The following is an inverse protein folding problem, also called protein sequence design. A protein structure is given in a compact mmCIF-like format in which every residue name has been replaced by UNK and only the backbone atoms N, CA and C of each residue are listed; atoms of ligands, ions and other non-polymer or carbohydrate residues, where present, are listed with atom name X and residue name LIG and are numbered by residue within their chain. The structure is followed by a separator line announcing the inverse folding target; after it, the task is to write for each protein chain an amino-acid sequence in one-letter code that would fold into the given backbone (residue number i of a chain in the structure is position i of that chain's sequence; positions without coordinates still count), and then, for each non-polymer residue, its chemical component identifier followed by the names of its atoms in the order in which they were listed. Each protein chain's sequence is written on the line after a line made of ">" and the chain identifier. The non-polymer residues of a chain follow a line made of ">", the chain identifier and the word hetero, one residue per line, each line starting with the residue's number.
data_IF_304803061135
#
_entry.id   IF_304803061135
#
_cell.length_a   1.000
_cell.length_b   1.000
_cell.length_c   1.000
_cell.angle_alpha   90.00
_cell.angle_beta   90.00
_cell.angle_gamma   90.00
#
_symmetry.space_group_name_H-M   'P 1'
#
loop_
_entity.id
_entity.type
_entity.pdbx_description
1 polymer ?
#
# COMPACT_ATOMS: atom_id res chain seq x y z
N UNK A 1 -19.62 -8.72 21.50
CA UNK A 1 -19.79 -8.05 20.54
C UNK A 1 -19.63 -6.32 21.02
N UNK A 2 -20.34 -6.14 22.05
CA UNK A 2 -20.27 -4.81 22.54
C UNK A 2 -18.71 -4.26 23.32
N UNK A 3 -18.06 -5.71 23.21
CA UNK A 3 -16.54 -5.27 23.90
C UNK A 3 -16.26 -4.67 23.02
N UNK A 4 -15.91 -5.19 21.73
CA UNK A 4 -15.14 -4.66 20.30
C UNK A 4 -15.58 -3.76 20.00
N UNK A 5 -16.53 -3.55 20.39
CA UNK A 5 -17.16 -2.00 19.61
C UNK A 5 -17.12 -1.01 20.60
N UNK A 6 -16.92 -1.45 21.90
CA UNK A 6 -16.41 -0.66 23.29
C UNK A 6 -14.62 0.01 22.83
N UNK A 7 -14.19 -1.23 22.59
CA UNK A 7 -12.44 -0.97 22.54
C UNK A 7 -12.08 -0.10 21.16
N UNK A 8 -12.91 -0.50 20.12
CA UNK A 8 -12.89 0.39 18.53
C UNK A 8 -13.54 2.07 19.20
N UNK A 9 -14.47 2.12 19.98
CA UNK A 9 -15.07 3.99 20.06
C UNK A 9 -13.71 4.06 21.05
N UNK A 10 -13.63 3.59 21.80
CA UNK A 10 -12.69 4.26 22.95
C UNK A 10 -10.86 4.34 22.09
N UNK A 11 -10.62 3.48 21.13
CA UNK A 11 -9.36 3.78 20.77
C UNK A 11 -9.47 5.35 20.06
N UNK A 12 -11.13 5.10 19.16
CA UNK A 12 -11.27 6.23 18.48
C UNK A 12 -11.16 7.80 19.05
N UNK A 13 -11.87 7.73 20.40
CA UNK A 13 -11.78 8.58 20.98
C UNK A 13 -10.41 9.20 21.59
N UNK A 14 -9.76 8.20 22.20
CA UNK A 14 -8.53 8.44 23.34
C UNK A 14 -6.79 8.65 22.04
N UNK A 15 -6.94 8.03 21.02
CA UNK A 15 -5.78 8.14 20.16
C UNK A 15 -6.35 9.71 19.04
N UNK A 16 -7.32 9.74 18.48
CA UNK A 16 -7.67 10.80 17.35
C UNK A 16 -8.64 11.80 17.99
N UNK A 17 -9.71 11.53 18.95
CA UNK A 17 -10.55 12.65 19.01
C UNK A 17 -9.95 13.97 20.21
N UNK A 18 -9.67 13.64 21.08
CA UNK A 18 -9.07 13.76 22.47
C UNK A 18 -7.68 14.19 22.06
N UNK A 19 -6.80 13.55 21.47
CA UNK A 19 -5.32 13.42 21.21
C UNK A 19 -4.99 14.50 20.07
N UNK A 20 -5.67 14.38 19.32
CA UNK A 20 -5.15 15.23 17.88
C UNK A 20 -4.97 16.96 18.07
N UNK A 21 -6.38 17.36 18.54
CA UNK A 21 -6.72 18.70 18.89
C UNK A 21 -5.32 19.37 19.68
N UNK A 22 -4.68 18.35 21.02
CA UNK A 22 -3.51 18.65 21.38
C UNK A 22 -2.23 19.05 20.85
N UNK A 23 -2.29 18.01 19.67
CA UNK A 23 -1.08 18.10 19.02
C UNK A 23 -0.43 19.47 17.66
N UNK A 24 -1.94 20.17 17.65
CA UNK A 24 -1.78 21.33 17.16
C UNK A 24 -0.78 22.51 17.47
N UNK A 25 0.25 22.86 16.77
CA UNK A 25 1.22 23.71 17.40
C UNK A 25 0.23 25.50 17.18
N UNK A 26 0.34 26.26 18.12
CA UNK A 26 -0.68 27.15 18.43
C UNK A 26 0.18 28.45 17.44
N UNK A 27 1.60 28.26 17.27
CA UNK A 27 2.18 29.32 16.29
C UNK A 27 1.68 28.93 14.59
N UNK A 28 0.84 28.40 14.54
CA UNK A 28 0.67 27.86 12.92
C UNK A 28 -0.56 27.21 12.72
N UNK A 29 -1.20 26.89 14.05
CA UNK A 29 -2.75 26.35 14.00
C UNK A 29 -2.62 25.17 13.13
N UNK A 30 -1.51 24.34 13.07
CA UNK A 30 -1.41 23.77 11.94
C UNK A 30 -0.91 22.22 13.08
N UNK A 31 -0.82 20.97 12.75
CA UNK A 31 -0.14 19.73 13.05
C UNK A 31 0.51 19.43 11.88
N UNK A 32 2.18 19.19 12.74
CA UNK A 32 3.29 18.86 12.29
C UNK A 32 3.85 17.82 12.94
N UNK A 33 3.54 16.74 11.53
CA UNK A 33 4.62 15.18 11.91
C UNK A 33 5.94 15.41 11.83
N UNK A 34 6.64 13.95 12.50
CA UNK A 34 7.73 14.20 12.22
C UNK A 34 8.05 12.82 11.34
N UNK A 35 8.90 12.90 10.09
CA UNK A 35 8.80 11.68 9.26
C UNK A 35 10.00 11.24 9.45
N UNK A 36 10.28 9.93 9.77
CA UNK A 36 11.33 9.10 10.11
C UNK A 36 12.02 8.20 9.49
N UNK A 37 12.91 8.50 8.44
CA UNK A 37 13.51 8.25 7.06
C UNK A 37 14.12 7.03 7.34
N UNK A 38 14.75 6.73 8.49
CA UNK A 38 15.63 5.51 8.48
C UNK A 38 15.02 4.69 9.96
N UNK A 39 14.29 3.86 9.66
CA UNK A 39 13.38 3.90 11.16
C UNK A 39 13.11 2.18 10.52
N UNK A 40 12.35 1.92 9.16
CA UNK A 40 11.54 1.42 8.64
C UNK A 40 12.50 0.09 7.63
N UNK A 41 12.40 -1.26 8.72
CA UNK A 41 13.75 -2.17 7.73
C UNK A 41 12.59 -2.76 6.04
N UNK A 42 12.30 -2.43 5.66
CA UNK A 42 11.95 -1.96 4.19
C UNK A 42 11.90 -0.78 3.46
N UNK A 43 12.50 0.35 4.46
CA UNK A 43 12.90 1.68 3.26
C UNK A 43 11.44 2.44 4.05
N UNK A 44 10.28 2.28 4.27
CA UNK A 44 8.98 2.95 4.38
C UNK A 44 9.67 4.46 5.18
N UNK A 45 8.62 5.20 5.03
CA UNK A 45 9.03 6.20 5.96
C UNK A 45 7.73 5.67 7.27
N UNK A 46 8.13 6.34 8.56
CA UNK A 46 7.25 6.28 9.75
C UNK A 46 7.00 7.75 10.04
N UNK A 47 5.67 7.66 10.37
CA UNK A 47 5.19 9.45 11.08
C UNK A 47 4.74 8.85 12.63
N UNK A 48 5.13 10.01 13.19
CA UNK A 48 4.96 10.06 14.72
C UNK A 48 5.33 11.81 15.01
N UNK A 49 4.19 11.70 16.14
CA UNK A 49 4.04 13.58 16.81
C UNK A 49 3.46 14.09 16.23
N UNK A 50 2.19 14.07 15.70
CA UNK A 50 1.17 13.05 15.92
C UNK A 50 1.38 11.76 14.42
N UNK A 51 1.04 10.33 14.58
CA UNK A 51 1.11 9.35 13.53
C UNK A 51 0.15 10.01 12.69
N UNK A 52 0.58 10.46 11.46
CA UNK A 52 -0.45 10.82 10.89
C UNK A 52 -0.67 9.39 9.47
N UNK A 53 -0.20 8.53 9.11
CA UNK A 53 -0.19 7.31 8.23
C UNK A 53 -1.46 6.11 9.20
N UNK A 54 -1.50 6.26 10.36
CA UNK A 54 -2.45 5.48 10.76
C UNK A 54 -4.13 5.90 11.19
N UNK A 55 -4.36 7.17 9.89
CA UNK A 55 -5.39 7.87 10.67
C UNK A 55 -6.79 7.02 9.60
N UNK A 56 -7.32 6.65 11.07
CA UNK A 56 -8.45 5.47 10.48
C UNK A 56 -9.33 5.71 8.66
N UNK A 57 -9.69 4.66 8.06
CA UNK A 57 -10.45 4.48 7.13
C UNK A 57 -10.93 3.52 6.82
N UNK A 58 -10.88 2.10 7.50
CA UNK A 58 -11.81 1.19 7.10
C UNK A 58 -13.33 0.80 7.76
N UNK A 59 -13.37 1.44 8.78
CA UNK A 59 -14.88 1.96 9.51
C UNK A 59 -15.43 3.41 9.06
N UNK A 60 -16.96 3.55 9.10
CA UNK A 60 -17.84 4.14 8.73
C UNK A 60 -17.91 5.59 9.95
N UNK A 61 -17.24 5.12 10.98
CA UNK A 61 -17.17 5.63 12.37
C UNK A 61 -15.85 6.51 12.25
N UNK A 62 -14.33 5.44 11.47
CA UNK A 62 -12.88 5.96 11.69
C UNK A 62 -12.94 7.07 10.57
N UNK A 63 -13.21 6.69 9.27
CA UNK A 63 -13.29 7.66 8.33
C UNK A 63 -13.86 9.03 8.66
N UNK A 64 -14.37 9.24 9.52
CA UNK A 64 -15.28 10.28 9.86
C UNK A 64 -13.47 11.26 10.49
N UNK A 65 -12.67 10.67 11.10
CA UNK A 65 -11.71 11.71 11.73
C UNK A 65 -11.02 12.26 10.66
N UNK A 66 -11.08 11.64 9.00
CA UNK A 66 -10.23 12.50 8.39
C UNK A 66 -10.95 13.39 7.46
N UNK A 67 -12.20 14.19 7.98
CA UNK A 67 -13.01 15.01 8.10
C UNK A 67 -12.60 16.41 8.66
N UNK A 68 -11.63 16.34 9.69
CA UNK A 68 -10.58 17.14 10.66
C UNK A 68 -9.73 17.85 10.05
N UNK A 69 -9.01 17.18 8.80
CA UNK A 69 -8.04 17.34 8.09
C UNK A 69 -8.33 18.40 6.69
N UNK A 70 -8.42 19.54 6.53
CA UNK A 70 -8.93 20.35 5.79
C UNK A 70 -7.76 21.24 5.15
N UNK A 71 -7.61 21.75 4.04
CA UNK A 71 -7.42 22.77 3.71
C UNK A 71 -6.57 23.70 3.74
N UNK A 72 -5.47 24.59 4.03
CA UNK A 72 -4.69 25.50 4.70
C UNK A 72 -5.88 27.01 4.35
N UNK A 73 -6.82 26.96 4.08
CA UNK A 73 -7.85 28.22 3.69
C UNK A 73 -8.77 27.99 1.92
N UNK A 74 -9.97 29.14 1.77
CA UNK A 74 -10.76 28.83 0.72
C UNK A 74 -10.78 28.44 -0.55
N UNK A 75 -9.13 29.08 -0.49
CA UNK A 75 -8.65 29.61 -1.90
C UNK A 75 -7.62 27.92 -2.09
N UNK A 76 -8.16 27.05 -1.18
CA UNK A 76 -7.30 25.57 -1.81
C UNK A 76 -8.30 24.45 -1.31
N UNK A 77 -7.41 23.15 -2.14
CA UNK A 77 -8.10 22.20 -1.77
C UNK A 77 -7.45 21.31 -1.64
N UNK A 78 -7.58 19.96 -0.83
CA UNK A 78 -7.04 19.06 -0.80
C UNK A 78 -6.92 18.11 -1.77
N UNK A 79 -5.91 17.16 -2.67
CA UNK A 79 -5.69 16.50 -3.78
C UNK A 79 -4.90 15.38 -2.65
N UNK A 80 -5.71 14.02 -3.06
CA UNK A 80 -4.58 12.91 -2.60
C UNK A 80 -4.60 12.23 -3.88
N UNK A 81 -3.53 11.39 -4.00
CA UNK A 81 -3.38 11.01 -5.43
C UNK A 81 -2.44 9.36 -5.12
N UNK A 82 -3.75 8.37 -4.84
CA UNK A 82 -2.71 7.13 -4.45
C UNK A 82 -2.86 6.01 -5.46
N UNK A 83 -1.09 5.32 -5.66
CA UNK A 83 -0.88 3.84 -6.52
C UNK A 83 -2.35 3.39 -6.49
N UNK A 84 -2.77 3.64 -7.44
CA UNK A 84 -3.64 1.75 -7.36
C UNK A 84 -2.82 -0.15 -7.60
N UNK A 85 -2.88 -0.08 -6.06
CA UNK A 85 -2.51 -1.87 -6.43
C UNK A 85 -0.96 -1.82 -6.52
N UNK A 86 0.13 -0.97 -6.32
CA UNK A 86 1.37 -0.56 -6.64
C UNK A 86 2.42 -2.09 -6.05
N UNK A 87 1.93 -2.37 -4.98
CA UNK A 87 2.33 -3.92 -4.59
C UNK A 87 1.98 -5.29 -5.66
N UNK A 88 0.99 -5.10 -5.90
CA UNK A 88 0.96 -6.14 -6.66
C UNK A 88 1.30 -5.81 -8.26
N UNK A 89 1.49 -4.83 -8.66
CA UNK A 89 2.50 -4.12 -9.76
C UNK A 89 3.76 -4.67 -9.66
N UNK A 90 4.27 -4.75 -8.79
CA UNK A 90 5.50 -4.08 -8.40
C UNK A 90 6.19 -6.40 -8.47
N UNK A 91 5.06 -7.08 -7.46
CA UNK A 91 5.04 -8.39 -7.70
C UNK A 91 5.08 -8.90 -9.18
N UNK A 92 3.86 -8.52 -9.76
CA UNK A 92 3.62 -9.01 -11.37
C UNK A 92 5.41 -8.62 -12.55
N UNK A 93 5.97 -7.74 -12.07
CA UNK A 93 6.55 -7.23 -13.11
C UNK A 93 7.84 -8.05 -12.04
N UNK A 94 8.01 -8.12 -11.44
CA UNK A 94 9.35 -9.11 -10.62
C UNK A 94 9.35 -10.39 -10.51
N UNK A 95 8.22 -10.89 -10.91
CA UNK A 95 8.12 -12.25 -11.64
C UNK A 95 7.94 -12.45 -12.58
N UNK A 96 7.92 -11.31 -13.45
CA UNK A 96 7.42 -11.77 -15.03
C UNK A 96 6.01 -12.27 -14.99
N UNK A 97 5.01 -12.76 -14.53
CA UNK A 97 4.23 -13.45 -14.32
C UNK A 97 3.39 -13.17 -15.49
N UNK A 98 2.74 -13.50 -16.64
CA UNK A 98 2.21 -13.33 -17.42
C UNK A 98 0.34 -12.76 -17.29
N UNK A 99 -0.17 -13.72 -16.68
CA UNK A 99 -1.24 -13.55 -16.41
C UNK A 99 -1.83 -12.62 -15.67
N UNK A 100 -0.81 -12.25 -14.31
CA UNK A 100 -0.88 -10.84 -13.98
C UNK A 100 -0.68 -9.15 -14.65
N UNK A 101 0.29 -10.10 -15.35
CA UNK A 101 0.47 -8.15 -16.45
C UNK A 101 -0.50 -8.17 -17.12
N UNK A 102 -0.74 -8.88 -17.93
CA UNK A 102 -1.96 -8.90 -18.99
C UNK A 102 -3.12 -8.68 -18.20
N UNK A 103 -3.36 -8.98 -16.63
CA UNK A 103 -4.80 -8.52 -16.06
C UNK A 103 -4.20 -6.02 -15.60
N UNK A 104 -3.48 -6.18 -15.54
CA UNK A 104 -2.87 -4.85 -15.42
C UNK A 104 -3.02 -3.81 -16.98
N UNK A 105 -2.37 -4.48 -17.76
CA UNK A 105 -2.06 -4.24 -19.41
C UNK A 105 -4.05 -3.66 -19.88
N UNK A 106 -4.90 -4.81 -19.57
CA UNK A 106 -6.08 -4.78 -19.80
C UNK A 106 -7.01 -3.74 -18.71
N UNK A 107 -6.45 -3.43 -17.31
CA UNK A 107 -7.31 -2.55 -17.10
C UNK A 107 -8.04 -2.96 -16.46
N UNK A 108 -8.03 -4.59 -15.97
CA UNK A 108 -8.70 -5.85 -15.10
C UNK A 108 -8.44 -4.96 -13.79
N UNK A 109 -9.80 -5.47 -13.02
CA UNK A 109 -9.92 -5.84 -11.83
C UNK A 109 -8.79 -7.16 -10.77
N UNK A 110 -7.61 -7.03 -10.57
CA UNK A 110 -6.65 -7.79 -10.34
C UNK A 110 -7.40 -8.98 -9.59
N UNK A 111 -8.14 -8.49 -8.24
CA UNK A 111 -8.97 -9.34 -7.46
C UNK A 111 -10.29 -10.12 -8.13
N UNK A 112 -11.05 -9.40 -8.92
CA UNK A 112 -11.72 -10.24 -9.86
C UNK A 112 -10.96 -11.09 -10.88
N UNK A 113 -9.79 -10.89 -11.30
CA UNK A 113 -9.68 -11.20 -12.62
C UNK A 113 -8.51 -12.58 -11.68
N UNK A 114 -8.47 -12.67 -10.41
CA UNK A 114 -7.86 -13.42 -9.78
C UNK A 114 -8.59 -14.44 -8.77
N UNK A 115 -10.30 -14.33 -8.84
CA UNK A 115 -11.18 -15.20 -8.56
C UNK A 115 -11.73 -15.68 -9.63
N UNK A 116 -12.30 -15.30 -10.64
CA UNK A 116 -12.11 -15.81 -12.31
C UNK A 116 -11.44 -16.39 -12.13
N UNK A 117 -10.29 -16.80 -12.63
CA UNK A 117 -9.35 -18.01 -12.61
C UNK A 117 -8.98 -19.47 -11.54
N UNK A 118 -9.25 -18.51 -10.30
CA UNK A 118 -9.09 -19.35 -9.42
C UNK A 118 -10.68 -20.55 -9.05
N UNK A 119 -11.53 -19.51 -9.00
CA UNK A 119 -12.77 -19.99 -9.26
C UNK A 119 -13.22 -20.71 -10.38
N UNK A 120 -12.44 -20.73 -11.36
CA UNK A 120 -12.92 -20.89 -12.80
C UNK A 120 -13.95 -20.77 -13.34
N UNK A 121 -14.79 -19.58 -13.26
CA UNK A 121 -15.83 -18.97 -13.60
C UNK A 121 -15.79 -17.57 -14.72
N UNK A 122 -16.62 -17.05 -15.60
CA UNK A 122 -16.25 -15.97 -16.17
C UNK A 122 -16.18 -14.86 -15.50
N UNK A 123 -15.24 -13.58 -15.83
CA UNK A 123 -14.70 -12.35 -14.85
C UNK A 123 -16.10 -11.60 -14.55
N UNK A 124 -17.61 -11.59 -15.08
CA UNK A 124 -18.67 -11.31 -14.95
C UNK A 124 -19.80 -11.59 -13.92
N UNK A 125 -19.47 -13.21 -13.87
CA UNK A 125 -19.84 -13.49 -12.91
C UNK A 125 -19.37 -13.78 -11.05
N UNK A 126 -18.02 -13.08 -11.31
CA UNK A 126 -17.27 -13.27 -9.94
C UNK A 126 -18.33 -12.39 -9.07
N UNK A 127 -18.20 -12.71 -7.72
CA UNK A 127 -19.35 -12.37 -6.68
C UNK A 127 -18.26 -11.56 -6.23
N UNK A 128 -18.95 -10.56 -5.11
CA UNK A 128 -18.63 -9.80 -4.51
C UNK A 128 -17.36 -10.69 -3.30
N UNK A 129 -18.25 -11.67 -3.03
CA UNK A 129 -17.58 -12.77 -1.64
C UNK A 129 -16.41 -13.05 -2.67
N UNK A 130 -15.90 -13.91 -3.66
CA UNK A 130 -15.36 -14.35 -3.98
C UNK A 130 -14.17 -13.32 -4.56
N UNK A 131 -14.59 -11.76 -4.87
CA UNK A 131 -13.52 -10.99 -4.75
C UNK A 131 -12.88 -10.86 -3.64
N UNK A 132 -13.40 -10.76 -2.89
CA UNK A 132 -13.23 -10.37 -1.21
C UNK A 132 -12.20 -11.50 -0.81
N UNK A 133 -12.33 -12.63 -1.06
CA UNK A 133 -11.44 -13.71 -0.71
C UNK A 133 -10.21 -13.75 -1.55
N UNK A 134 -10.83 -13.77 -2.91
CA UNK A 134 -9.11 -13.15 -4.09
C UNK A 134 -8.53 -12.39 -3.29
N UNK A 135 -9.15 -10.82 -3.57
CA UNK A 135 -7.98 -10.01 -2.49
C UNK A 135 -7.69 -10.39 -1.07
N UNK A 136 -7.99 -11.09 -0.12
CA UNK A 136 -6.95 -11.69 1.11
C UNK A 136 -5.92 -12.64 0.55
N UNK A 137 -5.86 -13.18 -0.49
CA UNK A 137 -5.58 -14.34 -1.18
C UNK A 137 -3.81 -14.05 -1.35
N UNK A 138 -4.62 -12.41 -2.66
CA UNK A 138 -3.52 -11.70 -3.40
C UNK A 138 -2.72 -11.61 -2.14
N UNK A 139 -2.97 -10.61 -1.17
CA UNK A 139 -2.24 -9.74 -0.11
C UNK A 139 -1.83 -10.77 0.57
N UNK A 140 -2.13 -11.88 0.99
CA UNK A 140 -1.53 -13.25 2.15
C UNK A 140 -0.74 -13.37 1.29
N UNK A 141 -0.49 -13.96 0.14
CA UNK A 141 0.47 -14.35 -0.77
C UNK A 141 1.69 -13.61 -0.70
N UNK A 142 1.75 -12.40 -1.14
CA UNK A 142 2.54 -11.56 -0.66
C UNK A 142 3.29 -11.35 0.25
N UNK A 143 2.70 -11.51 1.56
CA UNK A 143 3.03 -11.83 2.84
C UNK A 143 3.33 -13.01 3.71
N UNK A 144 3.48 -14.24 2.63
CA UNK A 144 3.76 -15.30 2.79
C UNK A 144 2.72 -16.30 3.49
N UNK A 145 1.18 -15.97 3.63
CA UNK A 145 0.55 -16.52 4.58
C UNK A 145 0.26 -17.98 4.18
N UNK A 146 0.01 -18.68 5.53
CA UNK A 146 -0.12 -20.12 5.47
C UNK A 146 -1.35 -20.25 4.98
N UNK A 147 -2.04 -21.76 4.53
CA UNK A 147 -3.16 -21.55 4.91
C UNK A 147 -4.27 -21.39 6.06
N UNK A 148 -3.94 -21.54 7.20
CA UNK A 148 -4.25 -21.77 8.51
C UNK A 148 -4.32 -19.77 8.79
N UNK A 149 -3.26 -18.95 8.00
CA UNK A 149 -3.29 -18.13 8.58
C UNK A 149 -4.45 -17.03 7.44
N UNK A 150 -5.19 -17.89 5.86
CA UNK A 150 -5.94 -17.41 4.85
C UNK A 150 -7.05 -17.82 5.92
N UNK A 151 -7.06 -19.40 6.48
CA UNK A 151 -8.70 -19.45 6.72
C UNK A 151 -9.00 -19.00 8.31
N UNK A 152 -7.79 -17.79 8.96
CA UNK A 152 -8.66 -17.02 10.12
C UNK A 152 -8.58 -15.73 9.21
N UNK A 153 -8.13 -15.65 8.11
CA UNK A 153 -8.89 -13.84 7.58
C UNK A 153 -10.43 -13.89 6.65
N UNK A 154 -10.51 -15.65 6.39
CA UNK A 154 -11.90 -15.43 5.37
C UNK A 154 -12.94 -16.26 6.20
N UNK A 155 -14.01 -16.81 5.26
CA UNK A 155 -14.89 -17.56 5.84
C UNK A 155 -15.02 -19.02 5.60
N UNK A 156 -13.33 -19.23 5.35
CA UNK A 156 -13.15 -20.62 4.52
C UNK A 156 -12.65 -21.43 5.54
N UNK A 157 -12.57 -22.90 5.41
CA UNK A 157 -12.51 -23.68 6.08
C UNK A 157 -10.56 -24.24 5.65
N UNK A 158 -10.21 -24.70 6.56
CA UNK A 158 -8.31 -25.02 6.29
C UNK A 158 -8.31 -25.73 5.08
N UNK A 159 -8.98 -26.59 4.49
CA UNK A 159 -9.04 -27.15 3.54
C UNK A 159 -9.41 -26.51 2.14
N UNK A 160 -10.01 -25.52 2.16
CA UNK A 160 -10.54 -24.61 1.51
C UNK A 160 -9.44 -23.31 0.76
N UNK A 161 -8.99 -23.25 1.92
CA UNK A 161 -7.94 -22.41 1.68
C UNK A 161 -6.86 -22.51 1.56
N UNK A 162 -6.37 -24.38 1.68
CA UNK A 162 -5.18 -24.82 0.97
C UNK A 162 -4.99 -24.98 -0.70
N UNK A 163 -6.60 -25.11 -1.11
CA UNK A 163 -7.07 -25.88 -2.14
C UNK A 163 -6.81 -24.30 -3.02
N UNK A 164 -7.28 -22.94 -2.61
CA UNK A 164 -7.44 -22.11 -3.02
C UNK A 164 -5.95 -21.45 -3.16
N UNK A 165 -5.02 -21.77 -1.97
CA UNK A 165 -3.35 -21.59 -2.49
C UNK A 165 -2.81 -22.28 -3.32
N UNK A 166 -3.24 -23.73 -2.89
CA UNK A 166 -2.77 -24.43 -4.30
C UNK A 166 -3.34 -24.30 -5.68
N UNK A 167 -4.61 -23.84 -6.00
CA UNK A 167 -5.09 -23.32 -7.80
C UNK A 167 -4.46 -21.84 -7.59
N UNK A 168 -4.49 -21.11 -7.18
CA UNK A 168 -3.37 -20.01 -7.16
C UNK A 168 -2.20 -20.41 -7.61
N UNK A 169 -1.19 -21.04 -6.72
CA UNK A 169 0.10 -21.14 -7.55
C UNK A 169 0.31 -22.36 -9.22
N UNK A 170 -1.04 -22.71 -8.79
CA UNK A 170 -1.21 -23.18 -10.22
C UNK A 170 -1.32 -22.27 -11.54
N UNK A 171 -2.79 -21.26 -11.23
CA UNK A 171 -2.62 -20.09 -12.03
C UNK A 171 -1.28 -19.32 -12.48
N UNK A 172 -0.70 -19.22 -11.05
CA UNK A 172 0.19 -18.12 -11.24
C UNK A 172 1.82 -18.93 -11.00
N UNK A 173 2.42 -19.61 -11.75
CA UNK A 173 3.37 -20.39 -11.60
C UNK A 173 4.75 -19.84 -11.85
N UNK A 174 4.77 -18.53 -12.55
CA UNK A 174 5.93 -17.91 -12.78
C UNK A 174 6.52 -17.19 -11.15
N UNK A 175 5.10 -16.78 -10.57
CA UNK A 175 4.94 -15.73 -8.94
C UNK A 175 5.71 -17.15 -8.04
N UNK A 176 4.78 -18.25 -8.50
CA UNK A 176 5.65 -19.27 -7.60
C UNK A 176 6.87 -19.25 -7.33
N UNK A 177 7.60 -19.93 -8.49
CA UNK A 177 9.18 -19.74 -8.59
C UNK A 177 9.71 -18.58 -8.30
N UNK A 178 9.36 -17.19 -8.41
CA UNK A 178 9.84 -16.08 -8.23
C UNK A 178 10.19 -16.14 -6.67
N UNK A 179 9.02 -16.63 -5.60
CA UNK A 179 9.35 -16.55 -4.46
C UNK A 179 9.80 -17.57 -4.42
N UNK A 180 10.19 -18.71 -4.65
CA UNK A 180 11.18 -19.69 -4.15
C UNK A 180 12.42 -19.02 -4.79
N UNK A 181 12.83 -18.98 -5.66
CA UNK A 181 13.99 -17.65 -6.45
C UNK A 181 14.78 -16.95 -5.11
N UNK A 182 13.68 -16.46 -4.37
CA UNK A 182 14.24 -14.83 -3.18
C UNK A 182 14.52 -15.45 -2.16
N UNK A 183 13.79 -16.79 -1.93
CA UNK A 183 14.12 -17.95 -0.68
C UNK A 183 15.51 -18.29 -1.02
N UNK A 184 15.83 -18.59 -1.75
CA UNK A 184 17.22 -19.14 -2.13
C UNK A 184 18.14 -18.47 -1.90
N UNK A 185 17.64 -17.06 -3.04
CA UNK A 185 18.73 -16.45 -3.04
C UNK A 185 19.36 -15.77 -1.38
N UNK A 186 18.17 -15.44 -0.74
CA UNK A 186 18.18 -15.22 0.48
C UNK A 186 18.82 -15.93 1.39
N UNK A 187 19.19 -17.09 0.91
CA UNK A 187 19.93 -18.42 2.08
C UNK A 187 21.21 -18.31 1.92
N UNK A 188 21.13 -18.09 0.12
CA UNK A 188 22.76 -17.61 0.04
C UNK A 188 23.43 -16.62 0.09
N UNK A 189 22.75 -15.70 0.10
CA UNK A 189 23.57 -14.02 0.29
C UNK A 189 23.56 -13.53 1.55
N UNK A 190 22.51 -13.80 2.52
CA UNK A 190 22.02 -13.04 3.65
C UNK A 190 21.04 -12.01 3.87
N UNK A 191 20.72 -11.63 2.94
CA UNK A 191 19.83 -10.47 2.03
C UNK A 191 19.18 -10.53 1.15
N UNK A 192 18.50 -9.68 1.14
CA UNK A 192 17.37 -9.57 -0.35
C UNK A 192 17.32 -7.88 -0.86
N UNK A 193 17.29 -7.53 -1.90
CA UNK A 193 16.88 -6.38 -2.47
C UNK A 193 15.75 -5.87 -3.45
N UNK A 194 15.76 -4.69 -3.41
CA UNK A 194 14.85 -3.68 -3.95
C UNK A 194 15.26 -3.34 -5.57
N UNK A 195 14.12 -3.20 -6.13
CA UNK A 195 14.45 -2.71 -7.95
C UNK A 195 15.60 -1.44 -7.79
N UNK A 196 15.59 -0.96 -6.67
CA UNK A 196 16.48 0.22 -6.64
C UNK A 196 17.94 0.00 -5.74
N UNK A 197 18.07 -1.31 -5.18
CA UNK A 197 19.23 -2.16 -4.39
C UNK A 197 19.56 -1.78 -3.07
N UNK A 198 18.54 -0.86 -2.78
CA UNK A 198 18.12 -1.23 -1.14
C UNK A 198 17.74 -2.82 -0.43
N UNK A 199 18.78 -2.89 0.44
CA UNK A 199 18.98 -4.58 1.30
C UNK A 199 18.28 -4.40 2.65
N UNK A 200 17.62 -5.21 2.53
CA UNK A 200 17.64 -5.56 3.99
C UNK A 200 18.18 -7.43 4.60
N UNK A 201 19.38 -7.01 5.30
CA UNK A 201 20.09 -8.46 6.01
C UNK A 201 18.80 -9.27 6.60
N UNK A 202 18.73 -10.58 6.55
CA UNK A 202 17.65 -11.55 6.74
C UNK A 202 18.86 -12.61 7.80
N UNK A 203 19.37 -12.49 9.02
CA UNK A 203 19.96 -12.82 9.94
C UNK A 203 19.34 -14.73 9.81
N UNK A 204 18.50 -14.65 10.60
CA UNK A 204 17.45 -15.88 10.81
C UNK A 204 17.16 -16.71 9.33
N UNK A 205 17.51 -16.22 7.97
CA UNK A 205 17.19 -17.29 7.32
C UNK A 205 17.76 -18.42 6.68
N UNK A 206 19.03 -19.17 7.67
CA UNK A 206 19.15 -20.40 7.50
C UNK A 206 19.10 -20.30 9.18
N UNK A 207 18.70 -20.31 9.70
CA UNK A 207 18.16 -20.53 11.36
C UNK A 207 17.82 -22.00 12.03
N UNK A 208 18.33 -22.45 12.53
CA UNK A 208 17.54 -24.09 13.04
C UNK A 208 15.78 -24.35 13.40
N UNK A 209 15.58 -23.04 13.70
CA UNK A 209 14.44 -22.92 14.49
C UNK A 209 13.34 -22.75 13.56
N UNK A 210 12.24 -23.42 13.32
CA UNK A 210 11.52 -23.21 11.94
C UNK A 210 10.70 -22.08 11.71
N UNK A 211 9.83 -21.61 12.93
CA UNK A 211 9.12 -20.41 13.49
C UNK A 211 9.62 -18.99 12.88
N UNK A 212 11.12 -18.94 13.32
CA UNK A 212 12.20 -18.10 13.04
C UNK A 212 12.58 -17.92 11.36
N UNK A 213 13.13 -18.80 10.89
CA UNK A 213 13.10 -19.07 10.04
C UNK A 213 12.31 -19.00 8.84
N UNK A 214 11.09 -19.24 9.10
CA UNK A 214 9.74 -19.24 8.44
C UNK A 214 9.51 -17.43 8.14
N UNK A 215 9.64 -17.16 9.39
CA UNK A 215 9.56 -15.54 9.73
C UNK A 215 10.58 -14.46 8.51
N UNK A 216 11.99 -15.32 8.68
CA UNK A 216 12.74 -14.88 7.61
C UNK A 216 11.99 -14.83 6.09
N UNK A 217 12.23 -16.15 5.81
CA UNK A 217 11.56 -16.59 4.49
C UNK A 217 10.52 -15.59 3.74
N UNK A 218 9.04 -15.06 4.62
CA UNK A 218 8.24 -14.03 4.33
C UNK A 218 8.71 -13.18 4.12
N UNK A 219 9.41 -12.49 4.98
CA UNK A 219 10.47 -11.29 4.94
C UNK A 219 11.33 -11.06 3.81
N UNK A 220 11.83 -12.65 3.05
CA UNK A 220 12.89 -12.31 1.87
C UNK A 220 11.72 -12.28 0.61
N UNK A 221 10.37 -12.39 0.79
CA UNK A 221 9.73 -12.57 -0.22
C UNK A 221 9.35 -10.82 -0.53
N UNK A 222 8.71 -10.68 1.17
CA UNK A 222 8.06 -9.41 1.08
C UNK A 222 8.95 -8.03 0.86
N UNK A 223 9.87 -7.93 1.54
CA UNK A 223 11.01 -6.78 1.73
C UNK A 223 11.26 -6.42 0.08
N UNK A 224 11.63 -7.00 -0.64
CA UNK A 224 12.03 -6.44 -2.00
C UNK A 224 10.33 -5.74 -2.63
N UNK A 225 9.26 -6.37 -2.54
CA UNK A 225 7.76 -5.64 -3.23
C UNK A 225 7.61 -4.39 -2.28
N UNK A 226 7.81 -4.50 -1.30
CA UNK A 226 6.99 -3.31 -0.16
C UNK A 226 8.18 -2.21 -0.32
N UNK A 227 9.18 -2.64 -0.42
CA UNK A 227 10.58 -1.47 -0.31
C UNK A 227 10.53 -1.01 -1.25
N UNK A 228 10.43 -2.05 -2.86
CA UNK A 228 10.33 -0.88 -4.48
C UNK A 228 9.40 -0.18 -4.22
N UNK A 229 8.27 -0.64 -3.50
CA UNK A 229 7.16 0.40 -3.53
C UNK A 229 7.79 2.24 -2.74
N UNK A 230 8.16 2.05 -1.80
CA UNK A 230 8.81 3.10 -0.84
C UNK A 230 9.92 3.74 -1.45
N UNK A 231 10.72 2.69 -2.31
CA UNK A 231 11.27 3.75 -3.82
C UNK A 231 11.01 4.52 -4.22
N UNK A 232 9.87 3.46 -5.34
CA UNK A 232 9.41 4.50 -6.14
C UNK A 232 8.50 5.56 -5.61
N UNK A 233 7.45 5.56 -4.57
CA UNK A 233 7.09 6.62 -4.15
C UNK A 233 8.02 8.11 -3.88
N UNK A 234 8.91 7.53 -3.59
CA UNK A 234 10.19 8.55 -2.77
C UNK A 234 11.02 9.39 -4.28
N UNK A 235 11.32 8.75 -5.10
CA UNK A 235 11.17 8.96 -6.13
C UNK A 235 10.11 9.59 -7.13
N UNK A 236 9.17 9.48 -7.02
CA UNK A 236 8.11 10.58 -7.36
C UNK A 236 7.74 11.77 -6.38
N UNK A 237 8.33 11.72 -5.03
CA UNK A 237 7.92 12.57 -4.02
C UNK A 237 9.09 13.78 -4.87
N UNK A 238 10.45 13.23 -5.05
CA UNK A 238 11.30 14.34 -5.92
C UNK A 238 11.09 14.70 -6.77
N UNK A 239 10.66 14.21 -7.67
CA UNK A 239 10.30 14.92 -8.79
C UNK A 239 9.16 15.68 -9.14
N UNK A 240 7.97 15.55 -8.14
CA UNK A 240 7.11 16.21 -8.23
C UNK A 240 7.75 17.24 -7.20
N UNK A 241 8.28 17.44 -5.95
CA UNK A 241 8.66 18.88 -5.00
C UNK A 241 9.90 19.70 -6.22
N UNK A 242 10.30 19.17 -7.37
CA UNK A 242 11.12 19.97 -8.10
C UNK A 242 10.17 20.28 -9.04
N UNK A 243 9.42 20.15 -9.56
CA UNK A 243 8.42 20.37 -10.30
C UNK A 243 7.50 21.76 -10.02
N UNK A 244 6.61 21.28 -8.72
CA UNK A 244 6.36 22.19 -8.09
C UNK A 244 7.64 23.28 -7.30
N UNK A 245 8.76 23.19 -7.42
CA UNK A 245 9.38 24.88 -7.16
C UNK A 245 9.79 25.30 -8.21
N UNK A 246 9.96 24.57 -9.54
CA UNK A 246 10.49 25.07 -10.66
C UNK A 246 9.27 25.58 -11.99
N UNK A 247 7.77 25.18 -11.05
CA UNK A 247 7.03 25.94 -11.53
C UNK A 247 6.09 27.06 -10.55
N UNK A 248 6.80 27.22 -9.72
CA UNK A 248 6.62 28.35 -8.93
C UNK A 248 4.88 28.25 -8.64
N UNK A 249 4.51 27.06 -8.08
CA UNK A 249 3.40 26.64 -7.67
C UNK A 249 3.02 27.03 -6.47
N UNK A 250 1.84 27.51 -6.27
CA UNK A 250 1.68 27.60 -4.51
C UNK A 250 1.28 26.45 -3.72
N UNK A 251 0.68 25.43 -4.60
CA UNK A 251 0.34 24.40 -4.00
C UNK A 251 1.62 23.42 -3.18
N UNK A 252 1.01 22.27 -2.43
CA UNK A 252 2.20 22.34 -1.15
C UNK A 252 1.93 20.75 -1.92
N UNK A 253 3.13 19.97 -0.99
CA UNK A 253 2.39 18.28 -0.94
C UNK A 253 2.77 18.30 0.65
N UNK A 254 1.74 17.71 1.55
CA UNK A 254 1.46 17.69 2.84
C UNK A 254 1.70 16.29 3.56
N UNK A 255 1.46 15.36 2.86
CA UNK A 255 1.60 13.92 3.62
C UNK A 255 2.09 12.51 2.30
N UNK A 256 2.84 12.06 3.04
CA UNK A 256 2.65 10.57 2.14
C UNK A 256 2.07 9.46 3.66
N UNK A 257 1.65 8.91 2.74
CA UNK A 257 0.55 8.03 3.78
C UNK A 257 0.47 6.09 2.76
N UNK A 258 1.70 5.70 3.51
CA UNK A 258 2.03 4.73 2.61
C UNK A 258 2.30 4.78 1.27
N UNK A 259 1.30 4.42 0.01
CA UNK A 259 0.99 4.43 -1.46
C UNK A 259 0.47 5.64 -2.05
N UNK A 260 0.03 6.37 -0.89
CA UNK A 260 -0.64 7.76 -0.64
C UNK A 260 0.13 9.15 -0.86
N UNK A 261 0.03 9.96 -1.60
CA UNK A 261 0.41 11.56 -1.29
C UNK A 261 -0.56 12.36 -1.17
N UNK A 262 -0.02 13.26 -0.21
CA UNK A 262 -1.36 14.35 -0.14
C UNK A 262 -0.96 15.56 -0.06
N UNK A 263 -1.82 16.83 -1.02
CA UNK A 263 -1.70 17.50 -1.39
C UNK A 263 -2.49 19.06 -1.22
N UNK A 264 -1.93 20.27 -0.83
CA UNK A 264 -2.97 20.99 -0.33
C UNK A 264 -2.52 22.10 -1.76
N UNK A 265 -3.93 22.37 -2.47
CA UNK A 265 -3.54 22.44 -4.02
C UNK A 265 -4.15 23.97 -3.99
N UNK A 266 -3.75 25.01 -4.52
CA UNK A 266 -4.32 26.39 -4.66
C UNK A 266 -5.20 26.13 -5.76
N UNK A 267 -6.34 26.09 -5.75
CA UNK A 267 -7.78 26.23 -6.64
C UNK A 267 -7.27 26.47 -8.49
N UNK A 268 -6.60 27.61 -8.44
CA UNK A 268 -6.23 27.93 -10.04
C UNK A 268 -5.12 26.73 -10.31
N UNK A 269 -4.53 26.28 -9.57
CA UNK A 269 -4.12 25.27 -9.98
C UNK A 269 -3.84 23.75 -10.40
N UNK A 270 -5.41 23.72 -9.90
CA UNK A 270 -5.39 22.32 -9.37
C UNK A 270 -5.48 21.19 -10.88
N UNK A 271 -6.02 21.99 -11.99
CA UNK A 271 -5.35 21.11 -13.44
C UNK A 271 -4.21 20.66 -13.76
N UNK A 272 -3.49 21.53 -13.58
CA UNK A 272 -1.75 21.67 -13.64
C UNK A 272 -1.71 20.72 -12.64
N UNK A 273 -1.96 20.79 -11.73
CA UNK A 273 -0.81 19.93 -10.48
C UNK A 273 -1.28 18.73 -10.54
N UNK A 274 -3.18 18.24 -10.97
CA UNK A 274 -3.49 16.75 -11.11
C UNK A 274 -2.69 16.17 -12.15
N UNK A 275 -2.66 16.85 -13.15
CA UNK A 275 -1.70 16.12 -14.67
C UNK A 275 -0.04 15.74 -14.03
N UNK A 276 0.65 16.84 -13.74
CA UNK A 276 1.77 17.09 -13.38
C UNK A 276 1.71 16.11 -12.64
N UNK A 277 1.32 16.23 -10.92
CA UNK A 277 1.21 14.82 -10.19
C UNK A 277 1.27 13.74 -10.60
N UNK A 278 0.15 13.72 -11.44
CA UNK A 278 -0.46 11.62 -11.77
C UNK A 278 0.82 11.11 -12.68
N UNK A 279 1.21 12.08 -13.54
CA UNK A 279 2.16 11.79 -14.46
C UNK A 279 3.38 11.84 -13.59
N UNK A 280 4.21 12.46 -12.69
CA UNK A 280 5.24 12.38 -12.14
C UNK A 280 5.46 11.07 -11.10
N UNK A 281 3.99 10.49 -10.75
CA UNK A 281 3.91 9.17 -10.27
C UNK A 281 3.97 8.03 -11.03
N UNK A 282 3.48 7.96 -12.61
CA UNK A 282 3.00 6.88 -12.96
C UNK A 282 4.41 6.48 -13.84
N UNK A 283 5.55 7.73 -13.76
CA UNK A 283 6.67 7.43 -14.38
C UNK A 283 7.88 7.41 -13.99
N UNK A 284 7.98 7.52 -12.29
CA UNK A 284 8.94 7.45 -11.11
C UNK A 284 9.66 6.32 -11.43
N UNK A 285 9.02 4.96 -11.97
CA UNK A 285 10.23 3.80 -12.20
C UNK A 285 9.19 3.22 -13.00
N UNK A 286 10.35 2.70 -14.36
CA UNK A 286 9.68 2.02 -15.28
C UNK A 286 9.99 0.52 -14.86
N UNK A 287 8.70 0.06 -14.25
CA UNK A 287 8.45 -1.53 -14.94
C UNK A 287 8.12 -2.13 -16.18
N UNK A 288 8.08 -2.91 -16.14
CA UNK A 288 6.83 -4.29 -17.39
C UNK A 288 5.79 -3.82 -17.14
N UNK A 289 5.29 -3.64 -15.87
CA UNK A 289 3.89 -3.43 -15.67
C UNK A 289 3.60 -1.66 -15.47
N UNK A 290 2.66 -0.97 -16.32
CA UNK A 290 2.45 0.13 -16.13
C UNK A 290 2.13 0.78 -14.53
N UNK A 291 2.67 1.51 -13.97
CA UNK A 291 2.05 2.25 -12.70
C UNK A 291 0.86 3.02 -13.54
N UNK A 292 -0.25 3.22 -12.13
CA UNK A 292 -1.45 3.74 -12.61
C UNK A 292 -1.82 4.32 -10.90
N UNK A 293 -1.93 5.68 -11.07
CA UNK A 293 -2.51 6.42 -9.66
C UNK A 293 -3.88 7.07 -10.19
N UNK A 294 -4.99 6.89 -8.88
CA UNK A 294 -5.95 7.42 -8.89
C UNK A 294 -5.97 8.85 -7.88
N UNK A 295 -6.71 9.54 -8.49
CA UNK A 295 -6.39 11.02 -7.93
C UNK A 295 -8.22 11.24 -7.49
N UNK A 296 -8.42 12.12 -6.18
CA UNK A 296 -9.67 12.15 -5.35
C UNK A 296 -8.99 13.92 -4.72
N UNK A 297 -10.04 14.68 -5.10
CA UNK A 297 -10.39 16.00 -4.61
C UNK A 297 -11.27 16.15 -3.75
N UNK A 298 -11.15 17.13 -2.74
CA UNK A 298 -12.14 17.43 -1.64
C UNK A 298 -11.79 18.78 -0.96
N UNK A 299 -12.72 19.12 -0.24
CA UNK A 299 -12.62 20.15 1.17
C UNK A 299 -11.90 19.89 1.94
N UNK A 300 -11.99 18.54 2.36
CA UNK A 300 -11.44 17.57 3.29
C UNK A 300 -10.99 16.16 3.02
N UNK A 301 -9.83 15.48 3.42
CA UNK A 301 -8.96 14.29 3.62
C UNK A 301 -10.15 13.19 2.80
N UNK A 302 -11.28 13.22 3.65
CA UNK A 302 -12.01 11.64 3.24
C UNK A 302 -12.66 12.24 2.56
N UNK A 303 -12.92 13.57 1.58
CA UNK A 303 -13.43 13.74 0.27
C UNK A 303 -12.74 13.22 -0.96
N UNK A 304 -11.17 13.71 -0.20
CA UNK A 304 -10.02 13.63 -1.19
C UNK A 304 -9.69 12.00 -1.61
N UNK A 305 -10.22 11.37 -0.60
CA UNK A 305 -9.99 10.06 -0.86
C UNK A 305 -11.20 8.93 -1.26
#
# INVERSE_FOLDING_TARGET
>A
KDVLEYRGLAKLKSTYVDALPNQVEPSTGRVHTDYMQTVAATGRLSSNNPNLQNIPIRTERGRQVRKAFVSRDKDYVLLAADYSQIELRIIAALSEEDTMIEAFENGEDIHASTASKVFNIPLDQVTREQRGNAKTVNFGIIYGVSAFGLSNQTDLSRTEAKELIDTYYKTYPKLRRYMADQVDFAREHGYVQTVLGRRRYLKDINGSNAVVRGAAERNAINAPIQGSAADIIKIAMIDIHKKLKEGEYRTKMLLQVHDELVFDVYKPELEKAKKMIKASMESAYKLKVPLDVELGVGENWLEAH
#
